data_IF_992167327214
#
_entry.id   IF_992167327214
#
_cell.length_a   1.000
_cell.length_b   1.000
_cell.length_c   1.000
_cell.angle_alpha   90.00
_cell.angle_beta   90.00
_cell.angle_gamma   90.00
#
_symmetry.space_group_name_H-M   'P 1'
#
loop_
_entity.id
_entity.type
_entity.pdbx_description
1 polymer ?
#
# COMPACT_ATOMS: atom_id res chain seq x y z
N UNK A 1 -22.21 17.00 -10.16
CA UNK A 1 -20.41 17.06 -10.70
C UNK A 1 -20.00 18.08 -9.66
N UNK A 2 -19.18 17.38 -8.52
CA UNK A 2 -18.98 18.17 -7.75
C UNK A 2 -17.17 18.25 -7.56
N UNK A 3 -16.63 17.00 -7.91
CA UNK A 3 -14.97 16.69 -8.24
C UNK A 3 -14.53 17.34 -9.31
N UNK A 4 -13.85 18.04 -8.97
CA UNK A 4 -12.40 19.13 -10.21
C UNK A 4 -11.46 17.91 -10.76
N UNK A 5 -11.15 17.23 -10.19
CA UNK A 5 -10.15 15.95 -9.82
C UNK A 5 -10.91 14.36 -10.00
N UNK A 6 -10.36 13.51 -10.38
CA UNK A 6 -10.78 12.30 -10.40
C UNK A 6 -9.71 11.36 -10.70
N UNK A 7 -9.40 10.23 -9.03
CA UNK A 7 -8.09 9.49 -8.96
C UNK A 7 -8.73 8.61 -9.20
N UNK A 8 -8.69 7.46 -10.33
CA UNK A 8 -8.52 5.92 -10.88
C UNK A 8 -7.59 5.10 -9.71
N UNK A 9 -8.03 4.93 -8.76
CA UNK A 9 -7.04 3.61 -7.95
C UNK A 9 -6.81 2.58 -8.24
N UNK A 10 -5.90 2.30 -7.70
CA UNK A 10 -5.74 0.37 -8.00
C UNK A 10 -5.77 0.03 -9.54
N UNK A 11 -4.85 1.33 -10.90
CA UNK A 11 -4.46 0.45 -12.03
C UNK A 11 -3.20 -0.65 -11.90
N UNK A 12 -3.62 -1.51 -12.70
CA UNK A 12 -2.79 -2.72 -12.55
C UNK A 12 -2.07 -2.67 -14.24
N UNK A 13 -2.35 -1.01 -15.34
CA UNK A 13 -1.84 -1.71 -15.78
C UNK A 13 -2.44 -1.85 -17.38
N UNK A 14 -3.68 -2.70 -17.29
CA UNK A 14 -4.86 -2.56 -17.94
C UNK A 14 -5.62 -1.68 -18.50
N UNK A 15 -5.99 -1.11 -19.53
CA UNK A 15 -6.74 -0.33 -20.24
C UNK A 15 -8.20 0.48 -19.54
N UNK A 16 -7.96 1.52 -19.13
CA UNK A 16 -9.10 2.46 -18.26
C UNK A 16 -10.45 2.67 -19.03
N UNK A 17 -10.22 2.91 -20.66
CA UNK A 17 -10.62 3.70 -21.36
C UNK A 17 -12.26 3.37 -21.42
N UNK A 18 -12.51 2.35 -20.99
CA UNK A 18 -14.06 2.18 -20.89
C UNK A 18 -14.97 2.95 -19.47
N UNK A 19 -14.11 2.64 -18.47
CA UNK A 19 -14.30 3.64 -17.18
C UNK A 19 -14.24 5.01 -17.39
N UNK A 20 -13.23 5.38 -17.96
CA UNK A 20 -12.57 6.95 -18.84
C UNK A 20 -13.65 7.43 -19.75
N UNK A 21 -14.50 6.41 -20.37
CA UNK A 21 -15.72 6.98 -21.17
C UNK A 21 -17.13 7.22 -20.21
N UNK A 22 -17.33 6.21 -19.22
CA UNK A 22 -17.88 6.19 -17.86
C UNK A 22 -18.17 7.53 -17.40
N UNK A 23 -16.87 7.21 -16.77
CA UNK A 23 -17.03 9.16 -16.20
C UNK A 23 -16.96 10.20 -16.79
N UNK A 24 -17.30 10.37 -18.00
CA UNK A 24 -16.72 11.77 -18.97
C UNK A 24 -18.48 11.73 -19.29
N UNK A 25 -19.39 10.65 -19.57
CA UNK A 25 -20.77 10.62 -19.28
C UNK A 25 -21.15 11.46 -18.02
N UNK A 26 -20.57 11.60 -16.98
CA UNK A 26 -20.72 12.17 -15.44
C UNK A 26 -20.06 13.53 -15.13
N UNK A 27 -19.35 13.45 -15.71
CA UNK A 27 -17.83 14.39 -15.26
C UNK A 27 -16.77 15.04 -16.47
N UNK A 28 -17.63 15.71 -16.98
CA UNK A 28 -16.90 16.07 -19.03
C UNK A 28 -15.65 16.67 -18.54
N UNK A 29 -15.22 17.31 -17.53
CA UNK A 29 -14.46 18.71 -16.84
C UNK A 29 -13.19 18.18 -15.96
N UNK A 30 -13.69 17.33 -15.29
CA UNK A 30 -13.13 17.01 -13.88
C UNK A 30 -11.37 16.52 -14.78
N UNK A 31 -10.17 16.77 -14.26
CA UNK A 31 -9.00 15.79 -14.07
C UNK A 31 -9.32 14.62 -13.99
N UNK A 32 -8.42 13.85 -15.05
CA UNK A 32 -8.88 11.94 -14.43
C UNK A 32 -6.97 11.61 -14.42
N UNK A 33 -6.78 11.06 -13.13
CA UNK A 33 -5.39 11.01 -12.77
C UNK A 33 -5.40 9.42 -12.80
N UNK A 34 -4.66 8.50 -13.03
CA UNK A 34 -4.48 7.43 -12.92
C UNK A 34 -3.29 7.31 -11.73
N UNK A 35 -3.78 6.17 -10.60
CA UNK A 35 -2.71 5.90 -9.93
C UNK A 35 -2.86 3.92 -9.52
N UNK A 36 -1.29 3.58 -9.61
CA UNK A 36 -0.93 2.51 -8.77
C UNK A 36 -0.58 2.04 -7.61
N UNK A 37 -0.46 0.96 -6.61
CA UNK A 37 0.12 0.53 -5.24
C UNK A 37 1.22 0.01 -6.44
N UNK A 38 2.08 0.95 -5.71
CA UNK A 38 3.54 0.48 -6.24
C UNK A 38 4.57 -0.40 -5.16
N UNK A 39 4.67 -1.67 -4.94
CA UNK A 39 5.50 -2.41 -4.02
C UNK A 39 7.13 -1.47 -3.83
N UNK A 40 7.94 -1.59 -3.43
CA UNK A 40 8.61 -0.75 -3.15
C UNK A 40 10.50 -1.53 -2.87
N UNK A 41 9.80 -1.95 -1.69
CA UNK A 41 10.72 -2.59 -0.45
C UNK A 41 10.59 -3.64 0.50
N UNK A 42 10.84 -4.23 0.94
CA UNK A 42 10.78 -4.97 2.19
C UNK A 42 11.40 -4.28 3.19
N UNK A 43 10.71 -4.07 4.66
CA UNK A 43 11.26 -3.45 6.28
C UNK A 43 11.42 -4.21 6.98
N UNK A 44 12.36 -4.56 7.79
CA UNK A 44 12.45 -5.13 9.24
C UNK A 44 11.79 -4.90 10.26
N UNK A 45 10.94 -5.07 11.03
CA UNK A 45 10.22 -4.75 12.14
C UNK A 45 10.68 -4.08 13.15
N UNK A 46 12.21 -5.21 13.35
CA UNK A 46 12.97 -4.61 14.65
C UNK A 46 14.23 -3.88 13.99
N UNK A 47 14.86 -4.34 12.76
CA UNK A 47 16.28 -4.02 12.47
C UNK A 47 16.24 -2.38 12.13
N UNK A 48 15.06 -2.26 11.56
CA UNK A 48 14.89 -1.41 10.50
C UNK A 48 15.64 -1.73 9.02
N UNK A 49 15.97 -2.49 9.00
CA UNK A 49 16.83 -3.14 7.43
C UNK A 49 15.78 -3.79 6.32
N UNK A 50 16.16 -3.14 5.03
CA UNK A 50 15.72 -2.82 3.86
C UNK A 50 16.29 -4.06 3.05
N UNK A 51 15.23 -4.68 2.26
CA UNK A 51 15.65 -5.33 1.65
C UNK A 51 14.89 -5.43 0.24
N UNK A 52 15.36 -5.28 -1.39
CA UNK A 52 14.79 -5.31 -2.22
C UNK A 52 13.73 -6.23 -2.64
N UNK A 53 12.83 -5.83 -3.47
CA UNK A 53 11.57 -7.12 -3.87
C UNK A 53 11.91 -8.36 -4.45
N UNK A 54 12.83 -8.50 -5.18
CA UNK A 54 13.70 -9.20 -5.34
C UNK A 54 13.82 -10.62 -4.59
N UNK A 55 14.52 -10.18 -3.28
CA UNK A 55 14.68 -10.98 -2.15
C UNK A 55 13.19 -12.09 -1.96
N UNK A 56 12.31 -11.92 -2.18
CA UNK A 56 10.95 -12.60 -2.81
C UNK A 56 10.88 -13.71 -2.83
N UNK A 57 11.82 -13.38 -4.37
CA UNK A 57 11.92 -14.74 -5.44
C UNK A 57 12.34 -16.18 -4.74
N UNK A 58 11.34 -16.82 -5.01
CA UNK A 58 11.41 -18.18 -4.62
C UNK A 58 11.62 -18.99 -3.54
N UNK A 59 11.38 -17.63 -2.57
CA UNK A 59 11.14 -18.11 -1.07
C UNK A 59 9.82 -18.51 -0.51
N UNK A 60 9.23 -19.17 0.53
CA UNK A 60 8.47 -19.85 1.16
C UNK A 60 8.39 -19.03 2.46
N UNK A 61 7.12 -18.19 2.50
CA UNK A 61 6.77 -17.03 3.32
C UNK A 61 5.60 -17.43 4.01
N UNK A 62 5.44 -16.80 5.48
CA UNK A 62 4.39 -16.42 6.13
C UNK A 62 3.70 -15.35 5.68
N UNK A 63 1.90 -14.97 5.71
CA UNK A 63 1.92 -13.83 5.48
C UNK A 63 0.35 -13.36 7.19
N UNK A 64 0.67 -12.15 7.51
CA UNK A 64 -0.37 -11.73 8.42
C UNK A 64 -0.57 -10.49 7.75
N UNK A 65 -2.32 -10.52 8.00
CA UNK A 65 -3.00 -9.26 7.40
C UNK A 65 -4.21 -9.12 8.28
N UNK A 66 -4.66 -7.91 8.36
CA UNK A 66 -6.01 -7.38 8.66
C UNK A 66 -6.17 -6.05 8.20
N UNK A 67 -6.34 -6.51 6.90
CA UNK A 67 -7.28 -5.24 5.70
C UNK A 67 -8.26 -5.87 5.04
N UNK A 68 -9.36 -4.70 4.33
CA UNK A 68 -10.73 -5.16 3.90
C UNK A 68 -9.99 -5.84 2.51
N UNK A 69 -9.06 -6.31 2.21
CA UNK A 69 -8.67 -7.36 0.92
C UNK A 69 -7.50 -7.60 1.02
N UNK A 70 -7.56 -9.25 1.81
CA UNK A 70 -6.00 -9.91 1.93
C UNK A 70 -5.60 -10.08 0.90
N UNK A 71 -6.57 -10.51 0.14
CA UNK A 71 -5.83 -11.29 -1.25
C UNK A 71 -5.64 -10.60 -2.29
N UNK A 72 -5.72 -9.44 -2.67
CA UNK A 72 -5.06 -7.96 -2.81
C UNK A 72 -2.86 -8.26 -2.93
N UNK A 73 -3.42 -8.72 -1.81
CA UNK A 73 -1.89 -7.87 -0.67
C UNK A 73 -1.38 -9.37 -0.87
N UNK A 74 -1.38 -10.56 -1.27
CA UNK A 74 -1.31 -11.64 -1.13
C UNK A 74 -0.95 -12.37 -2.53
N UNK A 75 -2.01 -11.84 -3.03
CA UNK A 75 -1.43 -11.60 -5.07
C UNK A 75 -0.01 -10.88 -5.44
N UNK A 76 -0.23 -10.00 -5.00
CA UNK A 76 0.71 -8.89 -5.29
C UNK A 76 2.00 -9.31 -4.66
N UNK A 77 2.42 -9.82 -3.57
CA UNK A 77 3.46 -10.82 -2.90
C UNK A 77 3.74 -12.26 -3.64
N UNK A 78 2.97 -12.99 -4.10
CA UNK A 78 2.63 -13.68 -5.14
C UNK A 78 3.59 -13.52 -6.38
N UNK A 79 2.97 -12.40 -7.10
CA UNK A 79 3.38 -11.77 -8.35
C UNK A 79 5.08 -11.27 -7.66
N UNK A 80 5.60 -11.18 -6.63
CA UNK A 80 7.22 -10.85 -6.36
C UNK A 80 7.91 -11.97 -7.13
N UNK A 81 7.25 -13.30 -6.89
CA UNK A 81 7.77 -14.49 -6.98
C UNK A 81 7.86 -15.54 -5.54
N UNK A 82 7.27 -15.12 -4.96
CA UNK A 82 7.60 -15.70 -3.18
C UNK A 82 6.19 -16.74 -3.25
N UNK A 83 6.12 -17.81 -2.66
CA UNK A 83 5.56 -18.65 -1.96
C UNK A 83 4.76 -18.41 -1.01
N UNK A 84 3.87 -18.17 -1.08
CA UNK A 84 3.22 -18.37 0.22
C UNK A 84 2.50 -19.43 0.94
N UNK A 85 2.84 -19.96 1.68
CA UNK A 85 2.85 -21.38 2.37
C UNK A 85 2.36 -21.36 3.81
N UNK A 86 1.73 -19.99 4.33
CA UNK A 86 0.89 -20.24 5.20
C UNK A 86 0.17 -18.73 5.28
N UNK A 87 -0.91 -18.24 5.57
CA UNK A 87 -1.51 -17.23 5.91
C UNK A 87 -2.18 -16.89 6.91
N UNK A 88 -2.18 -15.80 7.75
CA UNK A 88 -3.32 -15.72 8.80
C UNK A 88 -3.98 -14.23 8.74
N UNK A 89 -5.32 -14.25 8.16
CA UNK A 89 -6.17 -13.17 8.01
C UNK A 89 -7.06 -12.70 8.98
N UNK A 90 -6.96 -11.41 8.95
CA UNK A 90 -7.61 -10.84 10.66
C UNK A 90 -9.26 -9.77 9.84
N UNK A 91 -9.88 -9.69 10.52
CA UNK A 91 -10.87 -8.55 10.04
C UNK A 91 -10.54 -7.41 9.91
N UNK A 92 -10.47 -6.42 9.23
CA UNK A 92 -9.86 -4.70 8.71
C UNK A 92 -9.88 -3.72 10.02
N UNK A 93 -9.07 -3.45 10.55
CA UNK A 93 -8.42 -2.94 11.59
C UNK A 93 -8.18 -3.59 12.96
N UNK A 94 -8.23 -4.96 12.49
CA UNK A 94 -8.02 -5.95 13.95
C UNK A 94 -6.92 -5.21 14.89
N UNK A 95 -6.80 -5.14 16.15
CA UNK A 95 -6.03 -5.01 16.87
C UNK A 95 -5.39 -6.21 17.42
N UNK A 96 -4.00 -6.67 17.19
CA UNK A 96 -3.07 -7.68 17.47
C UNK A 96 -2.83 -7.46 18.48
N UNK A 97 -3.06 -9.04 19.77
CA UNK A 97 -2.50 -9.47 20.56
C UNK A 97 -1.44 -10.15 20.23
N UNK A 98 -0.29 -9.76 21.54
CA UNK A 98 0.85 -10.19 21.65
C UNK A 98 1.17 -12.16 21.08
N UNK A 99 0.19 -12.85 21.68
CA UNK A 99 -0.12 -14.00 21.75
C UNK A 99 -0.42 -14.67 20.29
N UNK A 100 -0.98 -13.31 19.47
CA UNK A 100 -1.29 -13.93 17.97
C UNK A 100 -0.40 -14.16 17.48
N UNK A 101 0.36 -12.93 17.22
CA UNK A 101 1.50 -12.80 16.54
C UNK A 101 2.28 -14.03 16.64
N UNK A 102 2.89 -13.91 18.50
CA UNK A 102 3.71 -14.96 18.53
C UNK A 102 3.14 -16.67 18.25
N UNK A 103 2.07 -16.76 18.59
CA UNK A 103 2.06 -18.00 17.92
C UNK A 103 1.89 -18.61 16.09
N UNK A 104 2.13 -17.70 15.73
CA UNK A 104 1.80 -17.28 13.82
C UNK A 104 3.24 -17.34 13.78
N UNK A 105 4.41 -16.61 14.62
CA UNK A 105 5.54 -16.53 14.48
C UNK A 105 5.99 -17.99 14.42
N UNK A 106 5.75 -18.56 15.42
CA UNK A 106 6.21 -20.31 16.15
C UNK A 106 5.59 -21.22 15.01
N UNK A 107 4.45 -20.95 14.36
CA UNK A 107 3.75 -21.84 12.86
C UNK A 107 4.61 -21.66 12.36
N UNK A 108 5.12 -20.61 11.52
CA UNK A 108 6.06 -20.45 10.75
C UNK A 108 7.51 -20.81 10.79
N UNK A 109 8.16 -20.54 11.79
CA UNK A 109 9.55 -21.31 12.32
C UNK A 109 9.05 -22.90 12.22
N UNK A 110 8.45 -23.63 12.75
CA UNK A 110 7.78 -25.66 12.67
C UNK A 110 7.98 -25.75 11.40
N UNK A 111 7.56 -24.74 10.13
CA UNK A 111 7.56 -25.43 8.96
C UNK A 111 8.55 -24.82 7.85
N UNK A 112 9.78 -23.97 8.73
CA UNK A 112 10.82 -23.64 8.36
C UNK A 112 10.71 -22.81 7.00
N UNK A 113 10.10 -21.66 7.47
CA UNK A 113 9.90 -20.62 6.02
C UNK A 113 10.60 -19.47 6.63
N UNK A 114 10.88 -18.90 5.08
CA UNK A 114 12.23 -17.82 5.01
C UNK A 114 12.10 -16.50 5.93
N UNK A 115 10.45 -16.09 6.03
CA UNK A 115 10.31 -14.90 6.52
C UNK A 115 8.59 -14.97 6.78
N UNK A 116 8.31 -14.09 7.92
CA UNK A 116 6.90 -13.82 7.25
C UNK A 116 6.67 -12.11 6.97
N UNK A 117 6.13 -11.67 5.90
CA UNK A 117 5.39 -10.60 5.53
C UNK A 117 4.34 -9.93 6.18
N UNK A 118 3.74 -8.80 6.19
CA UNK A 118 2.89 -8.03 6.68
C UNK A 118 2.63 -6.76 5.78
N UNK A 119 1.43 -6.27 6.21
CA UNK A 119 0.86 -4.82 5.42
C UNK A 119 1.54 -3.96 6.37
N UNK A 120 2.62 -2.15 6.06
CA UNK A 120 2.55 -1.54 6.73
C UNK A 120 1.65 -1.21 7.50
N UNK A 121 -0.14 -0.93 7.17
CA UNK A 121 -1.06 -0.80 7.79
C UNK A 121 -1.39 -1.41 9.07
N UNK A 122 -0.90 -2.54 8.97
CA UNK A 122 -0.77 -3.49 10.36
C UNK A 122 0.59 -3.39 10.84
N UNK A 123 1.66 -3.73 10.64
CA UNK A 123 2.53 -3.52 11.60
C UNK A 123 2.41 -2.34 12.43
N UNK A 124 1.89 -0.95 11.92
CA UNK A 124 1.53 -0.58 13.44
C UNK A 124 0.62 -0.13 13.88
N UNK A 125 -0.35 -1.36 14.04
CA UNK A 125 -1.02 -2.05 14.88
C UNK A 125 -0.31 -3.53 15.47
N UNK A 126 0.76 -3.56 15.56
CA UNK A 126 1.50 -4.97 15.89
C UNK A 126 2.05 -4.77 17.38
N UNK A 127 1.63 -5.32 18.13
CA UNK A 127 2.00 -5.58 19.98
C UNK A 127 3.48 -5.15 19.52
N UNK A 128 3.93 -4.90 20.61
CA UNK A 128 5.67 -5.18 20.80
C UNK A 128 5.80 -6.35 21.03
N UNK A 129 7.05 -7.12 19.89
CA UNK A 129 7.22 -8.35 19.62
C UNK A 129 8.21 -8.62 19.39
N UNK A 130 9.08 -9.43 19.60
CA UNK A 130 10.91 -9.66 19.29
C UNK A 130 10.44 -10.74 18.33
N UNK A 131 10.82 -10.70 17.50
CA UNK A 131 10.99 -11.59 16.04
C UNK A 131 11.66 -12.35 16.92
N UNK A 132 12.17 -14.33 16.10
CA UNK A 132 13.33 -14.84 16.57
C UNK A 132 14.69 -14.46 15.13
N UNK A 133 15.76 -15.07 15.41
CA UNK A 133 16.59 -14.53 14.53
C UNK A 133 16.37 -15.40 13.37
N UNK A 134 16.08 -16.79 13.74
CA UNK A 134 15.38 -17.64 12.70
C UNK A 134 14.03 -17.19 11.88
N UNK A 135 13.05 -16.25 12.58
CA UNK A 135 11.77 -15.69 11.62
C UNK A 135 11.72 -14.44 11.59
N UNK A 136 12.71 -13.78 10.87
CA UNK A 136 12.21 -12.73 10.48
C UNK A 136 11.00 -11.97 9.98
N UNK A 137 10.54 -10.92 10.44
CA UNK A 137 8.99 -10.14 10.21
C UNK A 137 9.38 -8.97 9.31
N UNK A 138 8.98 -8.80 8.44
CA UNK A 138 8.94 -7.44 7.60
C UNK A 138 7.70 -7.24 6.84
N UNK A 139 7.33 -5.77 7.00
CA UNK A 139 6.25 -5.36 6.01
C UNK A 139 6.63 -4.85 4.81
N UNK A 140 5.71 -5.13 3.75
CA UNK A 140 5.81 -4.32 2.27
C UNK A 140 5.56 -2.70 2.17
N UNK A 141 6.70 -2.66 2.10
CA UNK A 141 6.71 -0.98 1.55
C UNK A 141 5.77 -0.47 0.54
N UNK A 142 4.74 0.16 0.36
CA UNK A 142 3.57 0.73 -0.71
C UNK A 142 3.65 1.69 -1.22
N UNK A 143 3.72 2.49 -1.75
CA UNK A 143 3.58 3.88 -2.27
C UNK A 143 2.76 3.99 -3.04
N UNK A 144 1.87 4.69 -3.45
CA UNK A 144 1.03 5.60 -4.77
C UNK A 144 2.01 5.88 -5.51
N UNK A 145 1.78 5.28 -6.70
CA UNK A 145 2.56 5.91 -8.18
C UNK A 145 1.52 6.06 -8.88
N UNK A 146 1.63 7.38 -9.27
CA UNK A 146 0.72 8.18 -10.86
C UNK A 146 1.41 7.38 -12.14
N UNK A 147 0.97 6.74 -12.63
CA UNK A 147 0.56 5.98 -14.03
C UNK A 147 0.98 7.01 -15.14
N UNK A 148 -0.53 7.96 -14.94
CA UNK A 148 -0.68 8.72 -16.43
C UNK A 148 -0.68 10.17 -15.64
N UNK A 149 -0.81 11.30 -16.59
CA UNK A 149 -1.02 12.79 -16.03
C UNK A 149 -0.02 13.06 -14.70
N UNK A 150 0.50 12.90 -14.42
CA UNK A 150 1.55 13.41 -13.41
C UNK A 150 1.66 14.82 -13.15
N UNK A 151 1.76 15.33 -14.40
CA UNK A 151 1.81 17.18 -14.39
C UNK A 151 0.42 17.45 -14.25
N UNK A 152 -0.20 16.92 -14.34
CA UNK A 152 -2.57 17.13 -13.68
C UNK A 152 -1.73 17.22 -12.45
N UNK A 153 -1.39 15.93 -11.58
CA UNK A 153 -1.59 16.07 -10.26
C UNK A 153 -0.95 16.97 -9.84
N UNK A 154 0.47 17.29 -10.34
CA UNK A 154 1.44 18.91 -9.98
C UNK A 154 0.37 20.16 -9.75
N UNK A 155 0.01 20.16 -11.07
CA UNK A 155 -0.78 21.77 -11.08
C UNK A 155 -1.87 21.24 -9.69
N UNK A 156 -2.88 20.46 -9.94
CA UNK A 156 -3.79 20.18 -8.39
C UNK A 156 -3.06 20.46 -7.42
N UNK A 157 -2.24 20.24 -7.15
CA UNK A 157 -1.04 20.16 -5.79
C UNK A 157 -0.88 21.71 -6.11
N UNK A 158 -0.46 22.46 -6.56
CA UNK A 158 0.46 23.86 -6.79
C UNK A 158 -0.84 24.67 -6.58
N UNK A 159 -2.19 24.37 -6.73
CA UNK A 159 -3.45 25.13 -6.79
C UNK A 159 -4.33 24.99 -5.48
N UNK A 160 -3.69 23.70 -4.41
CA UNK A 160 -4.15 23.96 -3.44
C UNK A 160 -3.50 24.12 -2.40
N UNK A 161 -1.82 24.23 -2.43
CA UNK A 161 -1.17 24.37 -1.54
C UNK A 161 -0.21 25.83 -1.24
N UNK A 162 -0.11 26.09 -2.70
CA UNK A 162 0.18 27.46 -3.19
C UNK A 162 -0.91 29.01 -2.48
N UNK A 163 0.38 29.41 -1.46
CA UNK A 163 0.01 30.19 -0.95
C UNK A 163 -1.19 31.75 -2.19
N UNK A 164 -2.29 32.23 -1.27
CA UNK A 164 -2.82 32.75 -2.65
C UNK A 164 -2.71 34.23 -1.93
N UNK A 165 -2.11 34.95 -3.12
CA UNK A 165 -1.56 36.47 -2.68
C UNK A 165 -2.57 37.52 -2.08
N UNK A 166 -2.49 37.89 -0.88
CA UNK A 166 -3.29 38.48 -0.30
C UNK A 166 -3.24 39.92 -1.08
N UNK A 167 -4.24 40.42 -1.89
CA UNK A 167 -5.27 41.09 -2.33
C UNK A 167 -4.95 42.29 -1.72
N UNK A 168 -3.92 42.88 -1.74
CA UNK A 168 -4.11 44.32 -0.67
C UNK A 168 -5.91 45.10 -0.79
N UNK A 169 -6.35 45.53 0.47
CA UNK A 169 -7.83 45.79 0.08
C UNK A 169 -7.84 47.16 -0.57
N UNK A 170 -7.88 47.37 -2.01
CA UNK A 170 -8.00 48.77 -2.58
C UNK A 170 -9.45 49.41 -1.54
N UNK A 171 -8.49 50.80 -1.34
CA UNK A 171 -8.62 52.31 -1.05
C UNK A 171 -9.46 52.78 -2.07
N UNK A 172 -10.61 52.17 -2.13
CA UNK A 172 -11.24 53.54 -3.03
C UNK A 172 -11.48 54.77 -1.92
N UNK A 173 -10.61 56.10 -2.84
CA UNK A 173 -10.94 57.35 -1.86
C UNK A 173 -11.72 57.97 -2.81
#
# INVERSE_FOLDING_TARGET
KRASYIFITKCDGSSNEELIKRIRKYNRTAEIIECAHQPKYLENIETNERLPLDHLKGKDIGTISGIAVPESFEDGIKNLGAKIELTRRYTDHHRYRKREVQKFIDQCLNRDLDMIVTTEKDYVRFPEIQASEDMPVYFLRVEIGILNNEETFEDCINRICSPRPILSARRFF
#
